data_IF_840588503045
#
_entry.id   IF_840588503045
#
_cell.length_a   1.000
_cell.length_b   1.000
_cell.length_c   1.000
_cell.angle_alpha   90.00
_cell.angle_beta   90.00
_cell.angle_gamma   90.00
#
_symmetry.space_group_name_H-M   'P 1'
#
loop_
_entity.id
_entity.type
_entity.pdbx_description
1 polymer ?
#
# COMPACT_ATOMS: atom_id res chain seq x y z
N UNK A 1 12.57 5.06 -11.14
CA UNK A 1 11.25 5.78 -11.94
C UNK A 1 11.01 6.75 -10.68
N UNK A 2 11.10 7.91 -11.04
CA UNK A 2 10.64 9.54 -10.69
C UNK A 2 9.11 9.63 -9.95
N UNK A 3 8.89 9.52 -9.02
CA UNK A 3 7.36 10.04 -8.56
C UNK A 3 7.28 10.81 -8.05
N UNK A 4 6.42 11.71 -8.27
CA UNK A 4 6.17 13.22 -8.15
C UNK A 4 5.11 13.44 -7.07
N UNK A 5 5.08 14.60 -6.29
CA UNK A 5 4.59 14.82 -4.45
C UNK A 5 2.89 15.15 -5.29
N UNK A 6 1.91 14.30 -4.52
CA UNK A 6 0.53 14.36 -4.83
C UNK A 6 0.14 13.36 -5.96
N UNK A 7 1.30 12.56 -6.31
CA UNK A 7 0.93 11.26 -7.16
C UNK A 7 0.08 10.18 -6.75
N UNK A 8 -0.51 9.92 -6.67
CA UNK A 8 -1.37 8.56 -6.76
C UNK A 8 -0.96 7.07 -7.24
N UNK A 9 -0.63 6.09 -6.50
CA UNK A 9 0.20 5.04 -6.67
C UNK A 9 -0.35 3.70 -6.08
N UNK A 10 -0.55 2.44 -6.47
CA UNK A 10 -0.99 1.40 -6.14
C UNK A 10 0.26 0.62 -6.10
N UNK A 11 1.05 -0.05 -5.20
CA UNK A 11 1.91 -1.01 -5.96
C UNK A 11 1.34 -2.28 -5.71
N UNK A 12 1.34 -3.14 -6.65
CA UNK A 12 1.29 -4.12 -6.67
C UNK A 12 2.63 -4.96 -6.32
N UNK A 13 3.00 -5.11 -5.04
CA UNK A 13 4.01 -6.47 -4.66
C UNK A 13 3.10 -8.00 -4.59
N UNK A 14 4.00 -8.32 -5.51
CA UNK A 14 3.32 -10.16 -5.81
C UNK A 14 3.17 -11.11 -4.79
N UNK A 15 2.48 -10.87 -3.43
CA UNK A 15 2.48 -11.32 -2.48
C UNK A 15 1.25 -11.59 -2.24
N UNK A 16 0.77 -12.82 -2.22
CA UNK A 16 -0.75 -12.84 -1.71
C UNK A 16 -1.28 -12.08 -0.71
N UNK A 17 -2.45 -10.96 -1.21
CA UNK A 17 -3.90 -11.09 -0.40
C UNK A 17 -3.34 -8.96 -0.52
N UNK A 18 -4.93 -8.43 -1.27
CA UNK A 18 -5.37 -7.42 -0.77
C UNK A 18 -4.66 -5.73 -0.37
N UNK A 19 -3.47 -5.94 -0.53
CA UNK A 19 -3.09 -4.90 0.70
C UNK A 19 -2.80 -3.62 -0.51
N UNK A 20 -3.31 -3.89 -2.04
CA UNK A 20 -2.94 -2.89 -2.68
C UNK A 20 -4.46 -2.07 -2.67
N UNK A 21 -3.60 -1.11 -1.66
CA UNK A 21 -4.60 0.39 -1.08
C UNK A 21 -3.74 1.35 -2.43
N UNK A 22 -4.60 2.08 -2.71
CA UNK A 22 -4.04 3.62 -3.56
C UNK A 22 -3.23 4.43 -2.38
N UNK A 23 -1.90 4.85 -2.61
CA UNK A 23 -1.53 5.91 -1.74
C UNK A 23 -0.82 6.84 -2.69
N UNK A 24 -0.92 8.26 -1.80
CA UNK A 24 -0.47 9.46 -2.22
C UNK A 24 1.13 9.40 -2.11
N UNK A 25 1.81 10.01 -3.16
CA UNK A 25 3.19 10.92 -2.51
C UNK A 25 3.62 11.89 -1.99
N UNK A 26 3.68 11.94 -0.78
CA UNK A 26 4.01 13.03 -0.19
C UNK A 26 5.05 14.19 -0.28
N UNK A 27 6.18 13.66 -1.05
CA UNK A 27 7.64 14.24 -1.64
C UNK A 27 7.68 14.09 -3.00
N UNK A 28 8.63 14.07 -3.58
CA UNK A 28 9.17 13.79 -4.81
C UNK A 28 10.38 12.81 -4.52
N UNK A 29 10.34 11.62 -4.78
CA UNK A 29 11.03 10.74 -4.99
C UNK A 29 11.96 9.76 -5.87
N UNK A 30 12.21 9.00 -5.85
CA UNK A 30 13.39 8.30 -6.66
C UNK A 30 12.79 6.60 -6.81
N UNK A 31 11.67 5.62 -6.49
CA UNK A 31 10.94 4.50 -6.39
C UNK A 31 12.59 3.61 -6.97
N UNK A 32 13.03 3.75 -8.19
CA UNK A 32 14.45 2.62 -7.98
C UNK A 32 15.60 2.82 -7.19
N UNK A 33 16.01 4.43 -6.78
CA UNK A 33 16.97 4.32 -5.63
C UNK A 33 16.60 3.90 -4.63
N UNK A 34 15.35 4.19 -4.17
CA UNK A 34 15.02 4.05 -2.68
C UNK A 34 14.91 2.12 -2.70
N UNK A 35 14.67 1.64 -3.80
CA UNK A 35 14.33 0.21 -3.76
C UNK A 35 15.83 -0.18 -3.73
N UNK A 36 16.46 0.47 -4.08
CA UNK A 36 18.00 -0.21 -3.98
C UNK A 36 18.85 0.12 -2.94
N UNK A 37 18.20 1.40 -2.23
CA UNK A 37 19.20 1.62 -1.13
C UNK A 37 18.18 0.80 0.13
N UNK A 38 17.44 0.32 -0.05
CA UNK A 38 16.57 -0.93 0.88
C UNK A 38 16.87 -2.40 0.59
N UNK A 39 17.24 -2.67 -0.58
CA UNK A 39 18.06 -3.95 -0.71
C UNK A 39 19.08 -3.98 -1.13
N UNK A 40 19.92 -2.95 -0.63
CA UNK A 40 21.33 -3.16 -0.95
C UNK A 40 21.79 -4.79 -0.21
N UNK A 41 23.03 -4.80 -0.81
CA UNK A 41 23.46 -6.20 -0.04
C UNK A 41 22.65 -7.81 0.58
N UNK A 42 21.20 -7.32 0.25
CA UNK A 42 20.70 -8.74 0.86
C UNK A 42 20.94 -9.70 -0.51
N UNK A 43 20.50 -11.30 0.06
CA UNK A 43 20.28 -12.32 -0.80
C UNK A 43 19.31 -11.96 -1.51
N UNK A 44 19.14 -12.63 -2.84
CA UNK A 44 18.01 -12.57 -3.70
C UNK A 44 16.40 -13.08 -3.34
N UNK A 45 16.49 -14.10 -1.56
CA UNK A 45 15.79 -14.56 -0.72
C UNK A 45 14.94 -12.96 -0.10
N UNK A 46 15.74 -13.19 0.36
CA UNK A 46 15.95 -11.38 1.23
C UNK A 46 15.36 -10.25 0.83
N UNK A 47 15.59 -10.15 -0.73
CA UNK A 47 15.16 -8.74 -1.29
C UNK A 47 13.46 -9.15 -2.04
N UNK A 48 13.36 -10.81 -2.04
CA UNK A 48 11.87 -10.60 -2.70
C UNK A 48 11.13 -10.47 -1.57
N UNK A 49 12.05 -10.94 0.03
CA UNK A 49 11.01 -11.23 1.13
C UNK A 49 10.63 -9.23 0.72
N UNK A 50 11.46 -8.33 0.99
CA UNK A 50 11.80 -7.21 1.13
C UNK A 50 10.98 -6.52 0.56
N UNK A 51 11.17 -6.41 -0.99
CA UNK A 51 10.01 -6.09 -1.93
C UNK A 51 8.30 -6.47 -1.90
N UNK A 52 8.11 -7.41 -1.14
CA UNK A 52 6.59 -7.90 -1.02
C UNK A 52 6.14 -7.12 -0.01
N UNK A 53 6.80 -6.25 0.89
CA UNK A 53 6.48 -5.09 2.02
C UNK A 53 6.88 -3.63 1.81
N UNK A 54 7.27 -3.59 0.21
CA UNK A 54 8.25 -2.01 0.14
C UNK A 54 7.33 -1.20 0.31
N UNK A 55 5.49 -1.19 0.21
CA UNK A 55 4.62 0.21 0.73
C UNK A 55 4.96 0.38 2.10
N UNK A 56 4.98 -0.39 2.94
CA UNK A 56 4.72 -0.55 4.33
C UNK A 56 6.00 0.37 4.65
N UNK A 57 7.26 0.02 4.11
CA UNK A 57 8.77 0.97 4.09
C UNK A 57 8.74 2.42 3.87
N UNK A 58 8.06 2.23 2.29
CA UNK A 58 7.61 3.53 2.10
C UNK A 58 6.65 4.57 3.08
N UNK A 59 5.79 4.05 3.79
CA UNK A 59 4.64 4.75 4.47
C UNK A 59 5.56 4.90 5.78
N UNK A 60 6.29 4.21 6.20
CA UNK A 60 7.17 4.02 7.40
C UNK A 60 8.24 5.23 7.14
N UNK A 61 9.17 5.59 6.26
CA UNK A 61 9.33 6.32 5.88
C UNK A 61 9.19 7.56 4.99
N UNK A 62 7.75 7.64 5.56
CA UNK A 62 6.97 9.21 5.21
C UNK A 62 7.38 9.71 3.08
N UNK A 63 7.41 8.83 2.37
CA UNK A 63 7.22 8.39 1.22
C UNK A 63 5.88 8.70 0.71
N UNK A 64 5.18 7.49 1.26
CA UNK A 64 3.63 7.80 0.55
C UNK A 64 3.01 7.50 1.87
N UNK A 65 1.41 7.65 1.56
CA UNK A 65 0.14 7.80 2.79
C UNK A 65 -1.01 7.23 2.00
N UNK A 66 -1.17 6.19 2.92
CA UNK A 66 -2.62 5.67 2.00
C UNK A 66 -3.75 6.77 1.89
N UNK A 67 -4.62 6.50 0.92
CA UNK A 67 -5.22 7.39 1.16
C UNK A 67 -6.54 6.39 1.70
N UNK A 68 -7.20 7.69 2.23
CA UNK A 68 -8.54 7.11 2.81
C UNK A 68 -9.30 6.62 1.68
N UNK A 69 -9.88 5.54 1.64
CA UNK A 69 -10.58 4.26 1.11
C UNK A 69 -11.98 4.01 1.67
N UNK A 70 -12.89 4.85 1.17
CA UNK A 70 -14.63 5.33 1.65
C UNK A 70 -14.81 4.10 0.09
N UNK A 71 -15.15 2.85 0.91
CA UNK A 71 -16.00 1.98 0.48
C UNK A 71 -17.74 2.44 0.66
N UNK A 72 -18.07 2.44 -0.85
CA UNK A 72 -19.52 2.73 -0.88
C UNK A 72 -19.96 1.17 -1.29
N UNK A 73 -20.67 0.63 -0.45
CA UNK A 73 -21.64 -0.61 -0.50
C UNK A 73 -23.15 -0.30 -1.29
N UNK A 74 -23.18 -0.60 -2.38
CA UNK A 74 -24.32 -1.22 -2.69
C UNK A 74 -25.27 -2.10 -2.06
N UNK A 75 -26.56 -1.80 -1.16
CA UNK A 75 -27.35 -2.99 -0.20
C UNK A 75 -28.46 -3.30 -1.83
N UNK A 76 -28.25 -4.76 -2.25
CA UNK A 76 -29.25 -4.86 -3.50
C UNK A 76 -30.72 -4.71 -2.92
N UNK A 77 -30.76 -4.80 -1.36
CA UNK A 77 -32.22 -5.38 -0.82
C UNK A 77 -32.69 -3.94 -0.10
N UNK A 78 -32.67 -3.26 0.28
CA UNK A 78 -32.93 -2.01 0.69
C UNK A 78 -33.09 -0.78 -0.08
N UNK A 79 -31.89 -0.22 -1.10
CA UNK A 79 -32.28 0.65 -2.00
C UNK A 79 -31.24 2.06 -1.07
N UNK A 80 -30.64 1.49 -0.64
CA UNK A 80 -29.50 2.58 0.64
C UNK A 80 -28.46 2.08 0.17
N UNK A 81 -27.39 3.40 0.31
CA UNK A 81 -26.32 3.74 0.15
C UNK A 81 -25.26 3.68 1.16
N UNK A 82 -24.55 2.59 2.03
CA UNK A 82 -24.03 2.57 3.13
C UNK A 82 -23.01 2.92 3.12
N UNK A 83 -22.35 4.10 3.10
CA UNK A 83 -20.88 4.57 3.17
C UNK A 83 -20.41 3.84 4.46
N UNK A 84 -19.43 3.45 4.54
CA UNK A 84 -18.32 2.01 5.29
C UNK A 84 -17.30 3.14 5.44
N UNK A 85 -16.20 3.93 6.36
CA UNK A 85 -15.65 4.34 6.83
C UNK A 85 -14.67 2.92 7.46
N UNK A 86 -13.95 2.21 6.86
CA UNK A 86 -13.01 1.30 7.65
C UNK A 86 -12.49 1.90 7.84
N UNK A 87 -11.80 1.90 9.17
CA UNK A 87 -10.14 2.30 9.48
C UNK A 87 -9.43 1.20 9.15
N UNK A 88 -8.14 1.60 8.75
CA UNK A 88 -7.35 0.34 8.39
C UNK A 88 -7.29 -0.64 9.39
N UNK A 89 -7.66 -2.16 9.30
CA UNK A 89 -7.62 -3.41 10.06
C UNK A 89 -6.69 -3.83 9.55
N UNK A 90 -5.77 -4.12 9.41
CA UNK A 90 -4.43 -5.29 9.26
C UNK A 90 -5.57 -6.40 9.51
N UNK A 91 -5.38 -7.26 8.57
CA UNK A 91 -6.20 -8.92 8.55
C UNK A 91 -5.19 -9.59 9.53
N UNK A 92 -4.92 -9.16 10.48
CA UNK A 92 -4.22 -10.26 11.44
C UNK A 92 -5.55 -11.15 11.95
N UNK A 93 -5.54 -12.31 11.28
CA UNK A 93 -6.45 -13.68 11.21
C UNK A 93 -7.07 -13.44 11.89
N UNK A 94 -8.39 -14.20 11.72
CA UNK A 94 -9.18 -14.54 12.37
C UNK A 94 -8.69 -15.46 13.43
N UNK A 95 -9.03 -15.26 14.94
CA UNK A 95 -8.92 -16.05 16.06
C UNK A 95 -9.71 -16.96 15.81
N UNK A 96 -9.54 -18.00 15.14
CA UNK A 96 -10.32 -19.12 15.31
C UNK A 96 -9.62 -20.18 16.28
#
# INVERSE_FOLDING_TARGET
MQIKKGEVITLMSGGYGDRHRPMVATQDFDLAAVAGDITAGMSRVDREAQLGVLDEILEARGLLQPLPNRQLRFDYWSDELVLEEEPFKPNWFNDQ
#
